data_IF_848825897937
#
_entry.id   IF_848825897937
#
_cell.length_a   1.000
_cell.length_b   1.000
_cell.length_c   1.000
_cell.angle_alpha   90.00
_cell.angle_beta   90.00
_cell.angle_gamma   90.00
#
_symmetry.space_group_name_H-M   'P 1'
#
loop_
_entity.id
_entity.type
_entity.pdbx_description
1 polymer ?
#
# COMPACT_ATOMS: atom_id res chain seq x y z
N UNK A 1 -18.12 10.15 -4.23
CA UNK A 1 -17.23 10.02 -5.57
C UNK A 1 -16.40 11.47 -5.47
N UNK A 2 -15.21 11.71 -5.14
CA UNK A 2 -14.57 13.11 -5.25
C UNK A 2 -13.45 12.42 -6.48
N UNK A 3 -13.12 13.70 -7.19
CA UNK A 3 -11.87 13.43 -8.08
C UNK A 3 -11.79 15.60 -7.88
N UNK A 4 -10.32 15.08 -7.88
CA UNK A 4 -9.17 16.26 -7.45
C UNK A 4 -7.89 16.31 -6.61
N UNK A 5 -7.71 17.36 -6.30
CA UNK A 5 -6.35 17.66 -5.51
C UNK A 5 -7.02 17.91 -4.11
N UNK A 6 -6.04 17.16 -2.85
CA UNK A 6 -6.34 16.84 -1.76
C UNK A 6 -4.81 18.02 -0.73
N UNK A 7 -4.71 18.32 -0.39
CA UNK A 7 -3.32 19.06 0.59
C UNK A 7 -4.13 19.59 1.80
N UNK A 8 -3.31 18.42 2.61
CA UNK A 8 -3.52 18.81 4.21
C UNK A 8 -3.65 17.74 4.85
N UNK A 9 -4.02 17.81 6.31
CA UNK A 9 -4.76 16.49 7.19
C UNK A 9 -6.71 16.11 7.05
N UNK A 10 -6.62 15.37 6.38
CA UNK A 10 -7.88 14.13 6.30
C UNK A 10 -7.82 13.17 7.37
N UNK A 11 -8.93 13.51 8.52
CA UNK A 11 -8.80 12.55 9.57
C UNK A 11 -10.14 12.08 9.60
N UNK A 12 -10.95 10.52 9.33
CA UNK A 12 -12.04 10.15 9.31
C UNK A 12 -12.46 8.64 8.59
N UNK A 13 -13.48 8.76 8.24
CA UNK A 13 -14.20 7.89 7.55
C UNK A 13 -14.36 8.33 6.26
N UNK A 14 -14.20 7.45 5.15
CA UNK A 14 -14.39 7.86 3.76
C UNK A 14 -14.50 6.77 3.12
N UNK A 15 -16.02 6.51 2.46
CA UNK A 15 -16.46 5.44 1.94
C UNK A 15 -16.89 6.08 0.11
N UNK A 16 -16.29 5.38 -0.62
CA UNK A 16 -16.31 5.46 -2.02
C UNK A 16 -15.59 5.86 -3.19
N UNK A 17 -15.64 6.72 -3.92
CA UNK A 17 -14.76 7.10 -4.78
C UNK A 17 -13.52 8.37 -5.51
N UNK A 18 -12.68 7.62 -4.72
CA UNK A 18 -11.77 8.89 -4.82
C UNK A 18 -10.30 8.54 -6.31
N UNK A 19 -10.55 10.19 -6.54
CA UNK A 19 -9.55 10.35 -8.10
C UNK A 19 -8.71 10.85 -8.10
N UNK A 20 -7.34 11.28 -8.05
CA UNK A 20 -6.73 12.66 -7.93
C UNK A 20 -5.33 12.23 -7.34
N UNK A 21 -4.87 13.30 -7.06
CA UNK A 21 -3.77 13.25 -5.74
C UNK A 21 -3.95 13.89 -4.39
N UNK A 22 -3.81 13.75 -3.71
CA UNK A 22 -3.27 13.94 -2.18
C UNK A 22 -2.41 13.76 -1.58
N UNK A 23 -1.80 15.07 -1.21
CA UNK A 23 -0.76 15.08 -0.78
C UNK A 23 -0.70 15.77 0.64
N UNK A 24 -0.07 15.18 1.54
CA UNK A 24 -0.38 15.23 3.28
C UNK A 24 -0.53 14.39 4.59
N UNK A 25 -1.25 14.31 5.04
CA UNK A 25 -1.54 13.21 6.27
C UNK A 25 -3.17 12.75 5.89
N UNK A 26 -3.37 11.65 5.67
CA UNK A 26 -4.73 10.77 5.71
C UNK A 26 -4.94 10.40 7.03
N UNK A 27 -5.29 10.24 7.84
CA UNK A 27 -6.01 9.31 9.02
C UNK A 27 -7.07 8.54 9.19
N UNK A 28 -7.11 7.14 9.07
CA UNK A 28 -8.55 7.24 9.50
C UNK A 28 -8.70 5.48 8.71
N UNK A 29 -10.31 5.54 7.58
CA UNK A 29 -10.72 4.50 7.26
C UNK A 29 -11.27 4.59 6.06
N UNK A 30 -10.34 3.56 4.92
CA UNK A 30 -11.04 4.16 3.50
C UNK A 30 -11.73 2.79 3.03
N UNK A 31 -12.91 3.17 2.69
CA UNK A 31 -13.67 2.00 1.52
C UNK A 31 -14.07 2.66 0.34
N UNK A 32 -13.52 1.36 -0.39
CA UNK A 32 -13.55 1.70 -1.75
C UNK A 32 -12.72 1.69 -2.87
N UNK A 33 -12.76 2.77 -3.78
CA UNK A 33 -11.65 2.99 -4.91
C UNK A 33 -11.22 4.14 -4.88
N UNK A 34 -9.74 3.76 -4.95
CA UNK A 34 -9.24 4.80 -4.86
C UNK A 34 -7.95 4.92 -5.98
N UNK A 35 -7.81 6.09 -6.95
CA UNK A 35 -7.05 6.04 -7.87
C UNK A 35 -6.36 7.12 -8.02
N UNK A 36 -4.52 7.08 -8.32
CA UNK A 36 -3.95 8.89 -8.65
C UNK A 36 -2.75 8.49 -7.71
N UNK A 37 -2.22 9.63 -6.71
CA UNK A 37 -1.14 9.78 -6.28
C UNK A 37 -1.66 10.30 -4.93
N UNK A 38 -0.65 9.65 -3.88
CA UNK A 38 -0.74 9.85 -2.80
C UNK A 38 0.68 10.43 -2.33
N UNK A 39 1.24 11.51 -1.97
CA UNK A 39 2.19 12.12 -1.27
C UNK A 39 2.05 12.32 -0.11
N UNK A 40 2.70 11.54 1.04
CA UNK A 40 3.06 12.20 2.49
C UNK A 40 2.36 10.59 3.46
N UNK A 41 1.86 11.18 4.31
CA UNK A 41 1.78 9.91 5.34
C UNK A 41 0.10 9.57 5.20
N UNK A 42 -0.20 7.92 5.19
CA UNK A 42 -1.27 7.22 5.23
C UNK A 42 -1.18 6.21 6.35
N UNK A 43 -2.29 6.59 7.14
CA UNK A 43 -2.34 5.77 8.30
C UNK A 43 -3.72 5.46 8.19
N UNK A 44 -4.31 4.13 8.74
CA UNK A 44 -4.99 3.46 9.01
C UNK A 44 -5.47 2.08 8.38
N UNK A 45 -6.81 1.84 8.14
CA UNK A 45 -7.21 1.07 7.59
C UNK A 45 -8.05 0.90 5.98
N UNK A 46 -7.49 0.53 4.79
CA UNK A 46 -8.29 0.62 3.51
C UNK A 46 -8.58 -0.69 2.91
N UNK A 47 -9.82 -0.52 2.56
CA UNK A 47 -10.39 -1.48 2.37
C UNK A 47 -10.91 -1.58 0.98
N UNK A 48 -10.46 -2.40 -0.43
CA UNK A 48 -10.86 -2.01 -1.21
C UNK A 48 -9.93 -2.35 -2.67
N UNK A 49 -10.25 -1.35 -3.53
CA UNK A 49 -9.15 -1.15 -5.13
C UNK A 49 -8.47 0.23 -4.57
N UNK A 50 -7.07 -0.31 -4.77
CA UNK A 50 -6.02 0.78 -4.63
C UNK A 50 -5.11 0.76 -6.33
N UNK A 51 -5.32 2.03 -6.82
CA UNK A 51 -4.18 2.14 -8.39
C UNK A 51 -3.73 3.64 -8.07
N UNK A 52 -2.58 2.96 -8.42
CA UNK A 52 -1.69 4.46 -8.22
C UNK A 52 -0.06 4.64 -7.76
N UNK A 53 0.24 5.74 -7.34
CA UNK A 53 1.73 6.11 -6.95
C UNK A 53 1.31 6.95 -5.48
N UNK A 54 2.35 5.83 -4.43
CA UNK A 54 1.97 6.49 -2.59
C UNK A 54 3.63 6.71 -2.73
N UNK A 55 3.77 8.00 -2.16
CA UNK A 55 5.43 7.65 -1.93
C UNK A 55 5.11 9.01 -0.42
N UNK A 56 6.17 8.29 0.46
CA UNK A 56 5.92 8.12 2.01
C UNK A 56 6.02 7.37 2.79
N UNK A 57 4.88 7.24 3.56
CA UNK A 57 4.64 6.49 4.62
C UNK A 57 3.82 5.90 4.94
N UNK A 58 2.87 4.76 5.01
CA UNK A 58 1.80 3.98 4.94
C UNK A 58 2.22 3.38 5.85
N UNK A 59 0.90 3.60 6.63
CA UNK A 59 1.21 2.42 8.44
C UNK A 59 -0.36 2.45 8.27
N UNK A 60 -0.48 0.45 8.79
CA UNK A 60 -2.02 0.15 8.40
C UNK A 60 -2.60 -1.13 8.11
N UNK A 61 -3.93 -1.62 7.87
CA UNK A 61 -4.06 -2.84 7.31
C UNK A 61 -4.68 -2.32 5.35
N UNK A 62 -4.17 -3.03 4.99
CA UNK A 62 -4.69 -2.69 3.43
C UNK A 62 -5.67 -4.16 2.77
N UNK A 63 -6.76 -4.11 2.71
CA UNK A 63 -7.13 -4.93 2.53
C UNK A 63 -7.85 -5.19 0.65
N UNK A 64 -7.64 -6.26 -0.05
CA UNK A 64 -8.03 -5.65 -1.61
C UNK A 64 -7.32 -6.06 -2.53
N UNK A 65 -7.46 -5.29 -3.60
CA UNK A 65 -6.39 -5.28 -4.59
C UNK A 65 -5.56 -3.99 -4.48
N UNK A 66 -4.30 -3.86 -4.65
CA UNK A 66 -3.24 -2.70 -5.03
C UNK A 66 -2.62 -2.77 -6.18
N UNK A 67 -2.43 -1.84 -7.11
CA UNK A 67 -1.48 -1.56 -8.12
C UNK A 67 -0.92 -0.29 -8.73
N UNK A 68 -0.14 -0.18 -8.27
CA UNK A 68 0.98 0.61 -8.84
C UNK A 68 2.36 0.40 -7.88
N UNK A 69 2.80 1.90 -7.97
CA UNK A 69 4.16 2.07 -7.37
C UNK A 69 4.46 3.06 -5.81
N UNK A 70 5.01 1.92 -5.19
CA UNK A 70 4.87 2.51 -3.65
C UNK A 70 6.33 3.03 -3.73
N UNK A 71 6.95 4.12 -2.94
CA UNK A 71 8.33 4.75 -2.55
C UNK A 71 8.31 5.27 -1.55
N UNK A 72 8.79 4.76 -0.36
CA UNK A 72 9.08 4.92 1.27
C UNK A 72 8.97 3.74 2.35
N UNK A 73 8.35 3.89 2.80
CA UNK A 73 7.60 3.09 4.21
C UNK A 73 6.65 2.48 3.79
N UNK A 74 6.44 1.28 4.26
CA UNK A 74 5.51 0.45 4.20
C UNK A 74 5.23 -0.44 5.44
N UNK A 75 4.59 -0.07 6.12
CA UNK A 75 4.33 -0.91 7.54
C UNK A 75 2.90 -1.37 8.00
N UNK A 76 2.53 -2.45 8.16
CA UNK A 76 1.54 -3.06 8.40
C UNK A 76 1.23 -4.39 8.00
N UNK A 77 -0.15 -4.96 7.54
CA UNK A 77 -0.78 -5.86 7.41
C UNK A 77 -1.38 -5.69 5.51
N UNK A 78 -0.72 -6.66 5.09
CA UNK A 78 -1.44 -6.92 3.10
C UNK A 78 -2.28 -7.65 3.45
N UNK A 79 -3.60 -7.69 2.57
CA UNK A 79 -4.28 -8.90 2.38
C UNK A 79 -4.78 -8.62 1.29
N UNK A 80 -4.62 -9.52 -0.08
CA UNK A 80 -5.22 -9.56 -0.99
C UNK A 80 -4.30 -9.88 -2.17
N UNK A 81 -4.35 -9.47 -3.32
CA UNK A 81 -3.73 -9.16 -4.72
C UNK A 81 -2.71 -7.76 -5.25
N UNK A 82 -1.72 -7.98 -5.00
CA UNK A 82 -1.07 -6.98 -4.83
C UNK A 82 0.21 -6.77 -6.36
N UNK A 83 -0.24 -5.70 -7.28
CA UNK A 83 0.94 -5.88 -8.59
C UNK A 83 1.35 -4.23 -8.13
N UNK A 84 2.31 -4.58 -7.71
CA UNK A 84 3.38 -3.57 -7.48
C UNK A 84 4.92 -3.12 -7.74
N UNK A 85 5.49 -1.91 -7.92
CA UNK A 85 6.69 -1.66 -7.84
C UNK A 85 6.98 -1.44 -6.04
N UNK A 86 7.98 -1.45 -5.41
CA UNK A 86 8.33 -1.33 -3.63
C UNK A 86 9.38 -0.63 -3.91
N UNK A 87 9.97 0.62 -3.80
CA UNK A 87 11.15 1.17 -3.14
C UNK A 87 11.16 1.61 -2.35
N UNK A 88 12.00 0.83 -1.09
CA UNK A 88 12.24 1.33 0.37
C UNK A 88 12.06 0.18 1.30
N UNK A 89 11.22 0.18 2.11
CA UNK A 89 11.17 -0.53 3.14
C UNK A 89 9.73 -0.81 3.09
N UNK A 90 9.99 -2.61 3.60
CA UNK A 90 8.50 -3.31 3.93
C UNK A 90 8.63 -3.86 5.42
N UNK A 91 7.92 -3.14 6.61
CA UNK A 91 7.97 -4.20 7.30
C UNK A 91 6.49 -5.19 7.78
N UNK A 92 5.86 -5.92 7.57
CA UNK A 92 4.96 -6.27 7.68
C UNK A 92 4.72 -7.71 7.76
N UNK A 93 2.91 -7.94 7.24
CA UNK A 93 2.31 -9.34 7.02
C UNK A 93 1.94 -9.52 5.36
N UNK A 94 2.03 -10.23 5.32
CA UNK A 94 1.86 -10.34 3.26
C UNK A 94 1.11 -11.55 3.32
N UNK A 95 -0.65 -11.51 2.66
CA UNK A 95 -1.23 -12.29 2.62
C UNK A 95 -1.93 -12.48 1.46
N UNK A 96 -1.76 -13.52 0.66
CA UNK A 96 -2.46 -13.29 -0.63
C UNK A 96 -1.27 -13.54 -2.04
N UNK A 97 -1.91 -12.79 -2.86
CA UNK A 97 -0.72 -12.83 -4.35
C UNK A 97 -0.19 -11.69 -4.62
N UNK A 98 1.39 -11.11 -4.37
CA UNK A 98 2.18 -10.70 -4.94
C UNK A 98 2.88 -11.06 -6.00
N UNK A 99 2.47 -9.70 -7.30
CA UNK A 99 3.32 -9.82 -8.35
C UNK A 99 4.00 -8.52 -8.54
N UNK A 100 5.46 -8.67 -8.99
CA UNK A 100 6.20 -7.26 -8.96
C UNK A 100 7.43 -7.52 -8.48
N UNK A 101 7.75 -5.85 -8.45
CA UNK A 101 9.80 -5.72 -7.75
C UNK A 101 9.40 -4.94 -6.83
N UNK A 102 10.23 -5.65 -5.45
CA UNK A 102 10.68 -4.45 -4.54
C UNK A 102 12.26 -4.50 -4.16
N UNK A 103 12.58 -3.24 -3.94
CA UNK A 103 14.02 -2.86 -4.13
C UNK A 103 14.13 -2.18 -2.83
N UNK A 104 14.57 -3.09 -1.98
CA UNK A 104 15.44 -2.43 -0.58
C UNK A 104 14.53 -3.40 0.22
N UNK A 105 14.41 -3.26 1.70
CA UNK A 105 14.53 -3.49 2.52
C UNK A 105 12.96 -4.05 2.90
N UNK A 106 13.08 -5.75 3.30
CA UNK A 106 12.13 -6.49 3.70
C UNK A 106 12.24 -6.63 4.64
N UNK A 107 10.99 -6.75 5.83
CA UNK A 107 11.07 -7.22 7.06
C UNK A 107 9.80 -7.94 7.78
N UNK A 108 9.25 -9.41 7.68
CA UNK A 108 7.87 -9.90 7.98
C UNK A 108 7.42 -11.09 7.35
N UNK A 109 6.18 -11.74 7.58
CA UNK A 109 5.87 -12.47 6.75
C UNK A 109 5.02 -12.42 5.44
N UNK A 110 5.30 -13.23 4.78
CA UNK A 110 4.85 -13.62 3.59
C UNK A 110 4.29 -15.24 3.44
N UNK A 111 2.35 -15.08 3.12
CA UNK A 111 1.71 -16.27 3.24
C UNK A 111 1.25 -16.42 1.96
N UNK A 112 1.21 -17.14 0.69
CA UNK A 112 0.77 -17.07 -0.36
C UNK A 112 1.89 -17.36 -1.54
N UNK A 113 1.15 -16.81 -2.45
CA UNK A 113 1.93 -16.80 -4.00
C UNK A 113 2.85 -15.34 -4.10
N UNK A 114 4.04 -15.60 -4.54
CA UNK A 114 5.08 -14.18 -4.89
C UNK A 114 5.49 -14.38 -5.99
N UNK A 115 5.72 -13.95 -6.83
CA UNK A 115 6.15 -13.60 -8.58
C UNK A 115 6.82 -12.39 -8.23
N UNK A 116 8.01 -12.33 -8.76
CA UNK A 116 8.41 -11.61 -8.98
C UNK A 116 9.78 -10.96 -8.98
N UNK A 117 10.45 -9.82 -8.58
CA UNK A 117 12.32 -9.45 -8.42
C UNK A 117 12.38 -9.03 -6.92
N UNK A 118 13.17 -9.26 -5.67
CA UNK A 118 13.65 -8.76 -5.19
C UNK A 118 15.22 -8.52 -4.96
N UNK A 119 15.16 -7.03 -4.95
CA UNK A 119 17.01 -6.77 -4.59
C UNK A 119 16.93 -6.06 -3.75
N UNK A 120 17.66 -6.59 -2.66
CA UNK A 120 18.16 -5.87 -1.01
C UNK A 120 18.02 -7.05 -0.41
N UNK A 121 17.65 -6.08 1.40
CA UNK A 121 17.31 -7.62 2.08
C UNK A 121 16.16 -7.78 2.52
N UNK A 122 16.32 -9.16 2.55
CA UNK A 122 15.05 -9.56 2.95
C UNK A 122 15.21 -10.73 4.66
N UNK A 123 14.12 -10.35 5.64
CA UNK A 123 14.43 -11.11 6.79
C UNK A 123 12.70 -11.49 7.51
N UNK A 124 12.99 -12.51 7.30
CA UNK A 124 11.83 -13.28 7.88
C UNK A 124 10.93 -14.64 7.62
N UNK A 125 10.12 -15.02 7.40
CA UNK A 125 9.15 -16.28 6.69
C UNK A 125 8.57 -16.32 5.31
N UNK A 126 8.56 -17.31 4.92
CA UNK A 126 8.22 -17.16 3.75
C UNK A 126 7.24 -18.57 3.81
N UNK A 127 6.02 -18.20 3.47
CA UNK A 127 5.28 -19.51 3.10
C UNK A 127 4.59 -19.79 1.97
N UNK A 128 4.56 -20.57 0.98
CA UNK A 128 3.79 -20.84 -0.17
C UNK A 128 5.13 -20.50 -1.30
N UNK A 129 4.41 -20.45 -2.41
CA UNK A 129 5.34 -20.59 -3.81
C UNK A 129 5.47 -19.00 -4.15
#
# INVERSE_FOLDING_TARGET
>A
MFVGVSVGVLVGVSVGVFVGVSVGVLVGVSVGVMVGVSVGVLVGVFVGVSVGVSVGVSVGVFVGVSVGVSVGVLVGVLVGVFVWVLVGVFVGVLVGVSVGVSVGVSVGVSVGVSVGVLVGVSVGVLVGV
#
